data_IF_958336052020
#
_entry.id   IF_958336052020
#
_cell.length_a   1.000
_cell.length_b   1.000
_cell.length_c   1.000
_cell.angle_alpha   90.00
_cell.angle_beta   90.00
_cell.angle_gamma   90.00
#
_symmetry.space_group_name_H-M   'P 1'
#
loop_
_entity.id
_entity.type
_entity.pdbx_description
1 polymer ?
#
# COMPACT_ATOMS: atom_id res chain seq x y z
N UNK A 1 -44.10 19.37 -8.18
CA UNK A 1 -43.37 18.27 -7.11
C UNK A 1 -41.99 18.64 -7.84
N UNK A 2 -41.21 19.23 -7.76
CA UNK A 2 -40.22 19.92 -6.69
C UNK A 2 -39.14 18.82 -6.55
N UNK A 3 -37.62 19.29 -7.35
CA UNK A 3 -36.51 18.99 -7.31
C UNK A 3 -35.74 18.72 -5.66
N UNK A 4 -34.94 17.83 -6.33
CA UNK A 4 -33.81 17.63 -5.62
C UNK A 4 -32.85 16.17 -4.94
N UNK A 5 -31.67 16.10 -5.12
CA UNK A 5 -31.08 15.00 -5.80
C UNK A 5 -30.12 13.90 -5.09
N UNK A 6 -30.06 13.45 -5.21
CA UNK A 6 -29.09 12.32 -4.78
C UNK A 6 -27.59 12.99 -4.71
N UNK A 7 -26.53 13.01 -3.52
CA UNK A 7 -25.47 13.41 -3.06
C UNK A 7 -24.27 13.30 -3.78
N UNK A 8 -23.92 14.33 -4.93
CA UNK A 8 -22.34 14.53 -5.62
C UNK A 8 -22.13 15.18 -4.13
N UNK A 9 -20.60 14.97 -3.85
CA UNK A 9 -19.40 15.53 -3.09
C UNK A 9 -19.28 14.75 -1.93
N UNK A 10 -18.11 13.97 -1.94
CA UNK A 10 -17.14 14.33 -0.82
C UNK A 10 -15.64 13.86 -1.82
N UNK A 11 -15.04 15.28 -2.30
CA UNK A 11 -13.74 15.24 -2.97
C UNK A 11 -12.58 14.73 -1.91
N UNK A 12 -12.06 13.78 -2.30
CA UNK A 12 -11.12 13.88 -2.74
C UNK A 12 -9.72 14.64 -1.39
N UNK A 13 -9.40 13.91 -0.47
CA UNK A 13 -8.28 14.41 0.41
C UNK A 13 -8.20 13.35 1.93
N UNK A 14 -7.80 12.18 1.63
CA UNK A 14 -6.52 12.38 2.69
C UNK A 14 -5.07 11.79 2.00
N UNK A 15 -5.26 11.35 0.64
CA UNK A 15 -3.99 10.99 -0.28
C UNK A 15 -2.98 11.28 -0.02
N UNK A 16 -2.77 12.18 0.98
CA UNK A 16 -1.18 12.75 1.17
C UNK A 16 -0.90 12.88 2.84
N UNK A 17 -1.49 11.46 3.54
CA UNK A 17 -1.13 11.64 5.25
C UNK A 17 -0.18 10.52 5.46
N UNK A 18 -0.42 9.15 4.42
CA UNK A 18 0.61 7.96 5.18
C UNK A 18 1.40 7.87 4.48
N UNK A 19 2.27 8.74 3.06
CA UNK A 19 3.99 8.86 2.91
C UNK A 19 4.72 9.70 3.87
N UNK A 20 4.17 10.43 5.00
CA UNK A 20 5.17 11.16 5.73
C UNK A 20 5.19 11.24 7.67
N UNK A 21 4.42 10.15 8.32
CA UNK A 21 3.68 10.02 9.58
C UNK A 21 4.95 8.75 9.65
N UNK A 22 5.25 8.11 8.62
CA UNK A 22 6.64 6.55 8.70
C UNK A 22 7.92 7.05 9.58
N UNK A 23 8.34 7.77 10.20
CA UNK A 23 9.76 9.06 10.10
C UNK A 23 9.72 9.72 11.49
N UNK A 24 9.14 9.72 12.34
CA UNK A 24 9.27 10.41 13.41
C UNK A 24 8.41 9.47 14.21
N UNK A 25 8.97 8.09 14.97
CA UNK A 25 8.70 7.65 16.15
C UNK A 25 9.76 6.74 16.75
N UNK A 26 11.18 7.44 16.25
CA UNK A 26 12.36 6.78 16.57
C UNK A 26 13.22 7.72 17.42
N UNK A 27 12.63 8.22 18.60
CA UNK A 27 13.66 9.11 19.80
C UNK A 27 12.55 9.19 20.79
N UNK A 28 12.24 8.88 21.74
CA UNK A 28 13.32 8.57 22.97
C UNK A 28 12.35 8.58 24.14
N UNK A 29 12.74 7.18 24.28
CA UNK A 29 12.56 6.57 25.38
C UNK A 29 13.51 6.99 26.59
N UNK A 30 13.28 8.51 26.92
CA UNK A 30 14.35 8.76 28.53
C UNK A 30 13.55 8.70 29.33
N UNK A 31 13.61 7.24 30.01
CA UNK A 31 13.45 7.39 31.52
C UNK A 31 13.23 8.32 32.64
N UNK A 32 12.02 7.93 33.16
CA UNK A 32 11.76 8.62 34.57
C UNK A 32 11.39 7.76 35.71
N UNK A 33 11.86 6.81 35.97
CA UNK A 33 12.35 6.10 37.19
C UNK A 33 13.53 6.78 38.47
N UNK A 34 12.54 7.86 38.63
CA UNK A 34 13.75 8.15 40.09
C UNK A 34 12.68 8.05 41.01
N UNK A 35 13.88 6.59 41.74
CA UNK A 35 13.76 6.17 42.93
C UNK A 35 14.28 7.12 44.04
N UNK A 36 13.25 7.64 44.80
CA UNK A 36 14.02 8.19 45.94
C UNK A 36 13.21 7.58 47.49
N UNK A 37 14.70 6.57 48.35
CA UNK A 37 14.15 6.11 49.54
C UNK A 37 14.74 7.05 49.93
N UNK A 38 14.30 7.69 51.56
CA UNK A 38 14.08 8.28 52.07
C UNK A 38 13.17 8.63 53.41
N UNK A 39 12.99 8.70 54.34
CA UNK A 39 14.16 8.40 55.81
C UNK A 39 12.85 8.17 56.71
N UNK A 40 12.78 7.35 57.65
CA UNK A 40 12.16 7.47 59.49
C UNK A 40 11.71 8.44 59.81
N UNK A 41 10.73 8.76 60.27
CA UNK A 41 10.38 9.82 61.25
C UNK A 41 9.00 9.93 61.87
N UNK A 42 8.85 9.29 63.09
CA UNK A 42 7.44 8.55 63.66
C UNK A 42 6.73 10.01 63.81
N UNK A 43 5.52 9.67 63.02
CA UNK A 43 4.33 10.48 63.31
C UNK A 43 3.60 9.46 62.73
N UNK A 44 2.52 9.05 63.66
CA UNK A 44 1.33 7.51 63.56
C UNK A 44 0.35 8.60 62.36
N UNK A 45 0.49 8.97 61.05
CA UNK A 45 -0.29 9.41 60.08
C UNK A 45 -1.33 8.06 59.91
N UNK A 46 -2.76 8.85 59.96
CA UNK A 46 -3.38 7.63 59.35
C UNK A 46 -3.19 7.22 57.96
N UNK A 47 -2.98 6.87 57.25
CA UNK A 47 -3.44 6.42 55.49
C UNK A 47 -4.55 6.68 54.74
N UNK A 48 -4.85 8.49 54.65
CA UNK A 48 -6.04 8.00 53.68
C UNK A 48 -5.49 7.81 52.42
N UNK A 49 -6.81 6.80 52.15
CA UNK A 49 -6.20 6.20 50.86
C UNK A 49 -7.21 6.78 50.15
N UNK A 50 -6.67 7.77 49.32
CA UNK A 50 -7.29 8.76 48.20
C UNK A 50 -8.49 7.88 47.26
N UNK A 51 -9.67 8.17 46.98
CA UNK A 51 -10.39 7.75 45.88
C UNK A 51 -9.62 7.71 44.34
N UNK A 52 -8.89 7.99 44.17
CA UNK A 52 -8.01 8.54 43.04
C UNK A 52 -7.08 7.14 43.38
N UNK A 53 -6.84 6.45 43.68
CA UNK A 53 -6.03 5.16 43.47
C UNK A 53 -7.23 3.81 42.65
N UNK A 54 -8.10 3.88 42.99
CA UNK A 54 -9.37 3.03 42.29
C UNK A 54 -9.19 3.35 40.99
N UNK A 55 -9.01 4.51 40.40
CA UNK A 55 -9.25 4.89 39.09
C UNK A 55 -8.12 4.40 38.31
N UNK A 56 -6.64 4.76 38.76
CA UNK A 56 -5.56 4.28 38.14
C UNK A 56 -5.54 3.00 37.87
N UNK A 57 -5.96 2.08 38.51
CA UNK A 57 -5.80 0.76 38.44
C UNK A 57 -7.15 0.07 37.33
N UNK A 58 -8.40 0.64 37.16
CA UNK A 58 -9.40 0.86 36.52
C UNK A 58 -8.80 1.15 35.20
N UNK A 59 -7.90 2.70 35.11
CA UNK A 59 -7.77 2.86 33.48
C UNK A 59 -6.29 2.13 32.75
N UNK A 60 -5.43 1.29 34.06
CA UNK A 60 -4.33 0.23 33.60
C UNK A 60 -4.90 -0.72 32.78
N UNK A 61 -6.30 -1.89 33.50
CA UNK A 61 -6.73 -2.26 32.85
C UNK A 61 -7.58 -1.96 31.63
N UNK A 62 -8.26 -0.64 31.00
CA UNK A 62 -8.29 -0.07 29.88
C UNK A 62 -7.60 0.15 28.99
N UNK A 63 -6.21 0.79 29.35
CA UNK A 63 -4.92 0.88 28.54
C UNK A 63 -4.81 -0.38 28.20
N UNK A 64 -4.52 -1.53 29.05
CA UNK A 64 -4.16 -2.26 28.51
C UNK A 64 -5.02 -3.36 27.72
N UNK A 65 -6.15 -3.03 27.28
CA UNK A 65 -7.06 -3.54 26.69
C UNK A 65 -6.94 -2.78 25.45
N UNK A 66 -6.79 -1.27 25.37
CA UNK A 66 -6.63 -0.58 23.72
C UNK A 66 -5.51 -0.82 22.94
N UNK A 67 -4.39 -0.93 24.19
CA UNK A 67 -2.92 -1.28 23.55
C UNK A 67 -2.95 -2.96 23.37
N UNK A 68 -3.80 -4.15 23.30
CA UNK A 68 -4.13 -5.30 23.21
C UNK A 68 -4.85 -5.13 21.75
N UNK A 69 -5.43 -3.82 21.36
CA UNK A 69 -6.12 -4.14 20.36
C UNK A 69 -5.51 -2.94 19.00
N UNK A 70 -4.53 -2.37 19.03
CA UNK A 70 -3.51 -1.72 18.86
C UNK A 70 -2.56 -1.93 17.63
N UNK A 71 -2.19 -3.11 18.10
CA UNK A 71 -0.73 -3.42 18.10
C UNK A 71 -1.11 -5.15 17.32
N UNK A 72 -1.64 -5.82 16.90
CA UNK A 72 -1.42 -6.98 15.68
C UNK A 72 -1.67 -6.77 14.14
N UNK A 73 -0.39 -5.92 13.45
CA UNK A 73 -0.38 -5.87 12.27
C UNK A 73 0.34 -7.08 11.81
N UNK A 74 -0.06 -7.90 10.56
CA UNK A 74 0.52 -8.58 9.85
C UNK A 74 1.20 -8.24 8.60
N UNK A 75 2.07 -8.03 8.17
CA UNK A 75 2.84 -8.15 6.98
C UNK A 75 2.10 -8.55 6.15
N UNK A 76 1.93 -8.37 5.16
CA UNK A 76 1.14 -9.22 3.56
C UNK A 76 2.21 -8.35 2.08
N UNK A 77 2.10 -9.19 1.74
CA UNK A 77 3.06 -9.35 0.35
C UNK A 77 2.07 -9.31 -1.42
N UNK A 78 2.06 -8.73 -1.83
CA UNK A 78 0.82 -8.06 -3.06
C UNK A 78 1.35 -9.70 -4.06
N UNK A 79 0.50 -10.12 -4.34
CA UNK A 79 0.12 -11.11 -5.20
C UNK A 79 0.56 -10.17 -6.79
N UNK A 80 -0.02 -9.29 -7.07
CA UNK A 80 0.50 -8.54 -8.16
C UNK A 80 1.17 -8.20 -8.09
N UNK A 81 2.12 -7.13 -7.45
CA UNK A 81 3.33 -6.42 -7.72
C UNK A 81 4.08 -6.65 -6.94
N UNK A 82 4.51 -7.48 -5.63
CA UNK A 82 4.86 -7.47 -4.81
C UNK A 82 5.60 -6.90 -3.58
N UNK A 83 4.63 -5.59 -3.76
CA UNK A 83 4.66 -4.54 -2.41
C UNK A 83 4.13 -5.19 -1.13
N UNK A 84 4.93 -4.85 0.12
CA UNK A 84 4.69 -5.34 1.16
C UNK A 84 4.17 -4.14 2.04
N UNK A 85 2.85 -4.83 2.66
CA UNK A 85 2.03 -3.65 3.32
C UNK A 85 1.95 -4.25 5.09
N UNK A 86 1.73 -3.32 6.09
CA UNK A 86 1.50 -3.55 7.20
C UNK A 86 0.14 -4.02 7.44
N UNK A 87 -0.24 -4.56 7.50
CA UNK A 87 -2.32 -4.72 7.46
C UNK A 87 -2.85 -5.05 9.04
N UNK A 88 -3.88 -4.57 8.90
CA UNK A 88 -4.66 -5.85 10.67
C UNK A 88 -5.33 -6.96 9.62
N UNK A 89 -5.00 -8.52 10.19
CA UNK A 89 -5.85 -9.08 10.01
C UNK A 89 -7.21 -9.07 9.73
N UNK A 90 -7.66 -8.73 10.20
CA UNK A 90 -9.57 -8.24 9.21
C UNK A 90 -9.38 -7.19 8.03
N UNK A 91 -8.61 -6.97 8.05
CA UNK A 91 -8.54 -6.01 6.70
C UNK A 91 -8.01 -6.64 5.69
N UNK A 92 -6.67 -7.46 6.03
CA UNK A 92 -6.38 -8.87 4.77
C UNK A 92 -7.20 -9.49 4.33
N UNK A 93 -8.49 -10.41 5.26
CA UNK A 93 -9.05 -11.03 5.06
C UNK A 93 -10.46 -10.40 3.88
N UNK A 94 -10.44 -9.31 4.43
CA UNK A 94 -11.95 -8.80 3.52
C UNK A 94 -11.14 -8.31 1.99
N UNK A 95 -10.04 -8.00 2.29
CA UNK A 95 -9.07 -8.01 0.81
C UNK A 95 -9.60 -9.21 0.04
N UNK A 96 -8.89 -10.59 0.64
CA UNK A 96 -8.83 -11.81 0.47
C UNK A 96 -10.14 -12.23 -0.06
N UNK A 97 -11.78 -11.96 0.90
CA UNK A 97 -12.89 -12.34 0.41
C UNK A 97 -13.35 -11.57 -1.01
N UNK A 98 -12.89 -10.60 -1.02
CA UNK A 98 -13.33 -9.70 -2.45
C UNK A 98 -12.26 -10.22 -3.78
N UNK A 99 -10.95 -10.60 -3.51
CA UNK A 99 -10.24 -11.16 -4.65
C UNK A 99 -9.65 -12.14 -5.14
N UNK A 100 -10.82 -13.32 -4.74
CA UNK A 100 -10.67 -14.63 -5.23
C UNK A 100 -9.24 -15.15 -4.39
N UNK A 101 -9.97 -15.00 -3.09
CA UNK A 101 -8.62 -15.54 -2.22
C UNK A 101 -7.11 -14.79 -2.20
N UNK A 102 -6.68 -13.63 -2.49
CA UNK A 102 -5.59 -12.91 -3.14
C UNK A 102 -5.71 -12.07 -2.57
N UNK A 103 -4.31 -11.80 -1.48
CA UNK A 103 -4.12 -10.45 -1.15
C UNK A 103 -3.49 -9.41 -1.94
N UNK A 104 -4.04 -7.99 -2.38
CA UNK A 104 -3.54 -7.16 -3.26
C UNK A 104 -3.48 -6.02 -2.41
N UNK A 105 -2.74 -5.35 -2.46
CA UNK A 105 -2.31 -3.76 -2.04
C UNK A 105 -3.70 -3.03 -2.42
N UNK A 106 -3.49 -1.63 -1.82
CA UNK A 106 -4.52 -0.93 -1.73
C UNK A 106 -5.02 -0.06 -3.38
N UNK A 107 -3.84 0.21 -3.93
CA UNK A 107 -3.24 -0.09 -5.54
C UNK A 107 -3.92 -0.26 -6.42
N UNK A 108 -3.07 -1.88 -6.23
CA UNK A 108 -3.86 -2.97 -6.74
C UNK A 108 -5.38 -3.33 -6.81
N UNK A 109 -6.23 -3.48 -5.48
CA UNK A 109 -7.39 -3.85 -5.48
C UNK A 109 -7.86 -2.57 -6.30
N UNK A 110 -7.97 -1.20 -5.48
CA UNK A 110 -8.81 -0.22 -7.32
C UNK A 110 -8.33 -0.49 -8.49
N UNK A 111 -7.31 -0.87 -9.54
CA UNK A 111 -6.91 -1.06 -10.31
C UNK A 111 -7.65 -2.28 -11.03
N UNK A 112 -8.11 -3.33 -9.62
CA UNK A 112 -8.89 -4.59 -10.37
C UNK A 112 -10.30 -4.18 -10.45
N UNK A 113 -11.01 -3.41 -9.33
CA UNK A 113 -11.91 -2.87 -9.39
C UNK A 113 -12.78 -2.08 -10.50
N UNK A 114 -11.25 -1.26 -11.26
CA UNK A 114 -11.56 -0.31 -12.44
C UNK A 114 -11.75 -1.25 -13.28
N UNK A 115 -11.23 -2.30 -13.62
CA UNK A 115 -11.36 -3.09 -14.80
C UNK A 115 -12.28 -3.84 -15.00
N UNK A 116 -13.11 -4.44 -13.55
CA UNK A 116 -14.40 -4.90 -13.33
C UNK A 116 -15.42 -3.86 -13.61
N UNK A 117 -15.37 -2.63 -13.67
CA UNK A 117 -16.09 -1.19 -14.05
C UNK A 117 -16.67 -1.24 -15.15
N UNK A 118 -14.95 -1.83 -16.10
CA UNK A 118 -14.98 -1.58 -17.42
C UNK A 118 -15.55 -2.36 -18.38
N UNK A 119 -14.91 -3.73 -17.55
CA UNK A 119 -15.65 -5.17 -18.20
C UNK A 119 -16.40 -5.90 -17.52
N UNK A 120 -17.25 -5.82 -17.15
CA UNK A 120 -18.64 -6.79 -16.04
C UNK A 120 -18.87 -8.26 -16.09
N UNK A 121 -18.25 -8.57 -17.57
CA UNK A 121 -18.55 -9.79 -17.56
C UNK A 121 -17.40 -10.66 -17.25
N UNK A 122 -16.09 -10.34 -16.54
CA UNK A 122 -14.80 -10.66 -16.51
C UNK A 122 -14.92 -11.06 -14.59
N UNK A 123 -14.60 -12.19 -14.41
CA UNK A 123 -14.53 -12.87 -13.25
C UNK A 123 -13.36 -12.68 -12.80
N UNK A 124 -13.73 -12.42 -11.34
CA UNK A 124 -12.84 -11.29 -10.60
C UNK A 124 -11.35 -11.81 -10.38
N UNK A 125 -10.92 -13.25 -10.57
CA UNK A 125 -9.98 -13.98 -10.47
C UNK A 125 -9.19 -13.68 -11.97
N UNK A 126 -9.69 -13.40 -13.09
CA UNK A 126 -9.56 -13.27 -14.26
C UNK A 126 -8.56 -11.69 -14.65
N UNK A 127 -9.74 -10.79 -13.55
CA UNK A 127 -9.37 -9.28 -13.57
C UNK A 127 -7.60 -9.07 -12.89
N UNK A 128 -7.57 -9.95 -11.60
CA UNK A 128 -6.38 -10.34 -10.84
C UNK A 128 -5.51 -10.62 -11.43
N UNK A 129 -5.84 -11.72 -12.53
CA UNK A 129 -4.34 -12.46 -12.91
C UNK A 129 -4.10 -11.32 -14.21
N UNK A 130 -5.22 -10.48 -15.18
CA UNK A 130 -4.42 -9.77 -15.91
C UNK A 130 -3.73 -8.81 -15.39
N UNK A 131 -4.17 -8.03 -14.30
CA UNK A 131 -3.37 -7.40 -13.73
C UNK A 131 -1.91 -7.37 -13.12
N UNK A 132 -2.08 -8.62 -12.37
CA UNK A 132 -0.87 -9.11 -11.89
C UNK A 132 0.01 -9.56 -13.35
N UNK A 133 0.25 -9.67 -14.66
CA UNK A 133 0.97 -9.67 -15.76
C UNK A 133 0.99 -7.81 -16.19
N UNK A 134 0.37 -7.25 -16.08
CA UNK A 134 0.67 -5.71 -16.47
C UNK A 134 1.67 -5.10 -15.41
N UNK A 135 1.16 -5.47 -14.14
CA UNK A 135 2.38 -5.58 -12.74
C UNK A 135 3.81 -6.18 -12.78
N UNK A 136 3.94 -7.40 -13.68
CA UNK A 136 5.10 -7.90 -14.09
C UNK A 136 5.74 -7.35 -15.41
N UNK A 137 5.37 -7.16 -15.88
CA UNK A 137 5.83 -6.30 -17.36
C UNK A 137 6.08 -4.95 -16.97
N UNK A 138 5.62 -4.07 -15.79
CA UNK A 138 6.18 -3.42 -15.17
C UNK A 138 7.45 -3.37 -14.44
N UNK A 139 7.29 -4.15 -13.62
CA UNK A 139 8.31 -4.21 -12.92
C UNK A 139 9.77 -4.62 -13.43
N UNK A 140 9.73 -5.86 -14.17
CA UNK A 140 10.46 -5.72 -15.47
C UNK A 140 11.18 -4.98 -15.69
N UNK A 141 10.42 -4.16 -16.33
CA UNK A 141 11.00 -2.25 -16.74
C UNK A 141 11.90 -1.67 -16.02
N UNK A 142 10.88 -1.46 -14.86
CA UNK A 142 11.63 -1.12 -13.44
C UNK A 142 13.11 -1.30 -13.10
N UNK A 143 12.89 -2.64 -12.65
CA UNK A 143 13.94 -3.44 -12.04
C UNK A 143 15.35 -3.50 -13.12
N UNK A 144 15.22 -3.65 -14.31
CA UNK A 144 15.95 -4.21 -15.61
C UNK A 144 15.90 -2.53 -16.99
N UNK A 145 15.97 -1.25 -16.56
CA UNK A 145 16.07 -0.44 -17.35
C UNK A 145 16.73 -0.34 -18.33
N UNK A 146 17.64 -1.17 -18.30
CA UNK A 146 19.17 -1.60 -19.15
C UNK A 146 18.57 -2.52 -20.55
N UNK A 147 18.34 -3.26 -19.64
CA UNK A 147 17.46 -4.96 -20.14
C UNK A 147 16.19 -4.47 -21.33
N UNK A 148 15.53 -3.57 -20.49
CA UNK A 148 14.02 -3.23 -21.32
C UNK A 148 14.40 -2.61 -22.44
N UNK A 149 15.40 -1.12 -22.04
CA UNK A 149 15.72 -0.33 -23.47
C UNK A 149 16.74 -1.44 -24.52
N UNK A 150 17.18 -2.54 -23.81
CA UNK A 150 17.86 -3.15 -24.98
C UNK A 150 16.93 -4.30 -26.39
N UNK A 151 16.22 -4.42 -25.49
CA UNK A 151 14.94 -4.94 -25.91
C UNK A 151 13.97 -4.27 -26.80
N UNK A 152 13.60 -2.95 -26.33
CA UNK A 152 13.00 -1.81 -27.24
C UNK A 152 13.89 -1.53 -28.61
N UNK A 153 15.29 -1.46 -28.67
CA UNK A 153 15.77 -1.11 -29.64
C UNK A 153 15.72 -2.40 -30.76
N UNK A 154 16.15 -4.03 -30.16
CA UNK A 154 15.71 -5.23 -30.70
C UNK A 154 14.71 -5.22 -31.35
N UNK A 155 13.71 -4.57 -30.96
CA UNK A 155 12.22 -4.77 -31.29
C UNK A 155 11.74 -3.50 -32.92
N UNK A 156 12.56 -2.48 -31.96
CA UNK A 156 12.48 -1.58 -33.76
C UNK A 156 13.46 -2.10 -34.56
N UNK A 157 14.56 -2.42 -34.21
CA UNK A 157 15.71 -3.26 -35.18
C UNK A 157 14.49 -3.92 -35.93
N UNK A 158 14.61 -4.80 -35.46
CA UNK A 158 13.26 -6.00 -36.06
C UNK A 158 12.49 -5.70 -37.15
N UNK A 159 11.69 -5.12 -36.21
CA UNK A 159 10.38 -4.31 -37.47
C UNK A 159 10.82 -3.78 -38.10
N UNK A 160 12.28 -2.78 -38.27
CA UNK A 160 12.52 -2.19 -39.44
C UNK A 160 13.26 -3.44 -40.59
N UNK A 161 13.63 -4.75 -40.41
CA UNK A 161 13.68 -5.39 -41.16
C UNK A 161 13.23 -5.94 -41.73
N UNK A 162 12.20 -6.43 -40.87
CA UNK A 162 10.93 -7.15 -41.10
C UNK A 162 9.74 -6.02 -42.26
N UNK A 163 9.83 -4.73 -41.99
CA UNK A 163 9.18 -3.70 -43.06
C UNK A 163 9.60 -3.41 -44.64
N UNK A 164 11.23 -3.95 -44.55
CA UNK A 164 12.27 -3.45 -45.53
C UNK A 164 12.04 -5.36 -46.31
N UNK A 165 11.42 -6.20 -45.95
CA UNK A 165 11.62 -7.47 -46.82
C UNK A 165 10.24 -7.66 -46.59
N UNK A 166 9.49 -6.85 -46.27
CA UNK A 166 7.49 -6.93 -46.85
C UNK A 166 7.44 -6.52 -48.40
N UNK A 167 7.19 -7.86 -49.15
CA UNK A 167 6.90 -7.72 -50.63
C UNK A 167 5.99 -6.52 -51.08
N UNK A 168 5.03 -6.02 -50.10
CA UNK A 168 4.24 -4.73 -50.36
C UNK A 168 4.58 -3.19 -50.06
N UNK A 169 5.48 -3.48 -50.48
CA UNK A 169 5.84 -1.96 -49.91
C UNK A 169 6.98 -1.22 -51.11
N UNK A 170 6.30 -0.71 -52.21
CA UNK A 170 6.96 0.37 -53.07
C UNK A 170 7.23 1.70 -52.44
N UNK A 171 7.90 1.94 -51.67
CA UNK A 171 8.04 3.51 -51.43
C UNK A 171 9.26 3.35 -50.77
N UNK A 172 9.84 4.82 -51.33
CA UNK A 172 11.53 4.91 -51.60
C UNK A 172 12.10 4.34 -51.02
N UNK A 173 12.91 4.28 -51.74
CA UNK A 173 14.81 4.06 -50.94
C UNK A 173 15.36 5.40 -49.92
N UNK A 174 14.94 4.93 -48.35
CA UNK A 174 15.65 5.91 -48.39
C UNK A 174 17.65 5.73 -47.63
N UNK A 175 17.99 6.11 -48.47
CA UNK A 175 19.69 6.61 -48.68
C UNK A 175 20.06 6.90 -47.73
N UNK A 176 20.95 6.35 -46.80
CA UNK A 176 21.76 6.24 -45.39
C UNK A 176 22.68 7.95 -46.18
N UNK A 177 22.70 9.39 -46.19
CA UNK A 177 23.51 9.84 -46.22
C UNK A 177 24.68 9.86 -45.22
N UNK A 178 26.04 9.16 -46.34
CA UNK A 178 26.92 9.63 -45.12
C UNK A 178 27.26 10.54 -44.88
N UNK A 179 27.16 11.68 -43.94
CA UNK A 179 27.69 12.95 -43.68
C UNK A 179 29.54 12.97 -44.20
N UNK A 180 29.56 13.51 -44.90
CA UNK A 180 31.49 13.36 -45.02
C UNK A 180 32.00 14.62 -43.55
#
# INVERSE_FOLDING_TARGET
>A
MISKPLNEENHLFPLMVFIELGRLNSLSLSLSRSRSRSEQNGHKLHKAVSDVSHKIDKTGNELEAIVKAEEVLEQAECECCGLKEDCTPDYIQNIMDSHSDKWVCGLCSEAVKETLIKEPTIVIEEAVTTHRSVCEEFNNTRLNPKLSLTYAMRSIAKRSRENRNSPNNSTSMIGRRNSV
#
